data_IF_424644089266
#
_entry.id   IF_424644089266
#
_cell.length_a   1.000
_cell.length_b   1.000
_cell.length_c   1.000
_cell.angle_alpha   90.00
_cell.angle_beta   90.00
_cell.angle_gamma   90.00
#
_symmetry.space_group_name_H-M   'P 1'
#
loop_
_entity.id
_entity.type
_entity.pdbx_description
1 polymer ?
#
# COMPACT_ATOMS: atom_id res chain seq x y z
N UNK A 1 -0.65 4.99 -12.25
CA UNK A 1 -0.91 6.53 -12.51
C UNK A 1 0.75 6.92 -12.81
N UNK A 2 0.89 7.75 -13.14
CA UNK A 2 2.20 8.32 -12.75
C UNK A 2 2.66 9.46 -12.08
N UNK A 3 3.35 9.97 -11.60
CA UNK A 3 3.29 11.58 -10.75
C UNK A 3 4.08 12.43 -11.25
N UNK A 4 3.87 13.45 -11.45
CA UNK A 4 4.65 14.44 -12.06
C UNK A 4 4.80 15.37 -11.02
N UNK A 5 6.32 15.86 -10.89
CA UNK A 5 6.15 17.23 -10.24
C UNK A 5 7.21 18.30 -11.23
N UNK A 6 6.70 19.26 -11.21
CA UNK A 6 7.38 20.27 -12.48
C UNK A 6 7.62 19.99 -13.53
N UNK A 7 6.45 19.23 -14.38
CA UNK A 7 7.02 18.50 -15.30
C UNK A 7 8.20 17.49 -15.80
N UNK A 8 8.49 16.92 -14.62
CA UNK A 8 9.05 15.95 -14.70
C UNK A 8 8.80 14.84 -14.02
N UNK A 9 8.72 13.41 -14.21
CA UNK A 9 8.22 12.23 -13.97
C UNK A 9 9.05 12.12 -12.13
N UNK A 10 8.14 11.77 -11.33
CA UNK A 10 8.30 12.08 -9.68
C UNK A 10 8.15 10.58 -9.75
N UNK A 11 7.24 9.40 -10.17
CA UNK A 11 7.16 8.57 -9.51
C UNK A 11 6.07 7.69 -9.94
N UNK A 12 5.75 6.60 -9.66
CA UNK A 12 4.26 6.34 -10.12
C UNK A 12 3.46 5.39 -8.63
N UNK A 13 2.44 4.52 -9.16
CA UNK A 13 1.58 4.19 -8.44
C UNK A 13 0.33 2.75 -9.26
N UNK A 14 0.03 1.88 -8.69
CA UNK A 14 -0.83 1.40 -9.02
C UNK A 14 -2.47 1.23 -8.29
N UNK A 15 -3.41 1.42 -8.90
CA UNK A 15 -4.51 1.47 -7.96
C UNK A 15 -5.45 0.07 -8.64
N UNK A 16 -5.44 -1.00 -7.76
CA UNK A 16 -6.15 -2.30 -8.40
C UNK A 16 -7.67 -2.58 -8.03
N UNK A 17 -8.41 -2.37 -8.44
CA UNK A 17 -9.98 -3.24 -7.79
C UNK A 17 -9.69 -4.28 -7.96
N UNK A 18 -8.65 -4.96 -8.45
CA UNK A 18 -9.20 -6.24 -8.40
C UNK A 18 -7.64 -7.07 -7.39
N UNK A 19 -7.11 -7.42 -6.32
CA UNK A 19 -6.13 -7.49 -6.02
C UNK A 19 -5.79 -8.99 -6.06
N UNK A 20 -4.24 -9.08 -6.20
CA UNK A 20 -3.53 -10.19 -6.31
C UNK A 20 -3.79 -10.80 -4.44
N UNK A 21 -3.99 -10.34 -3.65
CA UNK A 21 -3.94 -10.57 -2.37
C UNK A 21 -5.27 -11.42 -2.10
N UNK A 22 -5.81 -12.27 -1.67
CA UNK A 22 -6.74 -13.22 -1.76
C UNK A 22 -8.06 -12.47 -0.80
N UNK A 23 -7.63 -11.82 -0.06
CA UNK A 23 -8.32 -11.34 1.31
C UNK A 23 -9.04 -9.62 0.67
N UNK A 24 -8.41 -9.07 0.42
CA UNK A 24 -8.41 -7.63 -0.56
C UNK A 24 -9.60 -7.78 -1.93
N UNK A 25 -8.94 -9.57 -2.84
CA UNK A 25 -10.02 -9.64 -3.98
C UNK A 25 -11.62 -9.82 -3.28
N UNK A 26 -11.73 -11.33 -2.06
CA UNK A 26 -12.48 -11.59 -2.16
C UNK A 26 -13.35 -10.44 -1.35
N UNK A 27 -13.16 -9.74 -0.92
CA UNK A 27 -13.78 -8.71 0.01
C UNK A 27 -13.54 -7.36 -0.95
N UNK A 28 -13.95 -7.09 -1.96
CA UNK A 28 -14.05 -5.90 -2.40
C UNK A 28 -13.24 -4.93 -2.08
N UNK A 29 -11.62 -5.03 -2.02
CA UNK A 29 -11.33 -4.10 -1.24
C UNK A 29 -9.67 -3.54 -2.38
N UNK A 30 -10.19 -2.40 -2.82
CA UNK A 30 -9.21 -1.56 -3.65
C UNK A 30 -7.59 -1.61 -3.15
N UNK A 31 -6.72 -1.85 -3.61
CA UNK A 31 -5.58 -1.86 -3.48
C UNK A 31 -4.54 -1.03 -4.02
N UNK A 32 -3.39 -0.22 -3.36
CA UNK A 32 -2.72 0.96 -3.50
C UNK A 32 -1.77 0.09 -3.90
N UNK A 33 -0.94 -0.50 -4.84
CA UNK A 33 0.32 -1.41 -4.88
C UNK A 33 1.34 -0.46 -5.88
N UNK A 34 2.42 -1.28 -5.93
CA UNK A 34 3.77 -0.13 -7.01
C UNK A 34 3.95 1.06 -6.55
N UNK A 35 3.23 1.58 -5.15
CA UNK A 35 4.09 3.06 -4.88
C UNK A 35 5.25 3.36 -4.48
N UNK A 36 5.90 4.42 -5.62
CA UNK A 36 7.45 4.51 -5.41
C UNK A 36 7.52 5.88 -6.11
N UNK A 37 8.09 6.60 -4.80
CA UNK A 37 8.38 7.79 -5.51
C UNK A 37 9.53 8.40 -5.38
N UNK A 38 10.55 8.27 -6.40
CA UNK A 38 12.19 8.99 -7.13
C UNK A 38 13.06 9.25 -5.72
N UNK A 39 14.04 9.06 -5.27
CA UNK A 39 14.51 9.53 -3.90
C UNK A 39 14.54 10.97 -3.60
N UNK A 40 15.27 11.66 -5.53
CA UNK A 40 15.45 13.16 -5.52
C UNK A 40 13.62 13.81 -5.04
N UNK A 41 12.63 12.95 -5.06
CA UNK A 41 11.34 13.82 -5.34
C UNK A 41 10.86 13.55 -3.99
N UNK A 42 11.25 12.75 -2.81
CA UNK A 42 11.31 12.56 -1.49
C UNK A 42 11.06 14.06 -0.99
N UNK A 43 10.47 14.00 0.17
CA UNK A 43 10.20 14.71 1.43
C UNK A 43 9.55 16.36 0.47
N UNK A 44 9.07 16.29 -0.35
CA UNK A 44 7.95 16.97 -0.73
C UNK A 44 6.36 16.94 -0.75
N UNK A 45 6.61 15.96 -0.17
CA UNK A 45 4.92 15.62 0.11
C UNK A 45 4.00 15.13 -0.99
N UNK A 46 4.55 14.65 -2.10
CA UNK A 46 4.10 14.42 -3.11
C UNK A 46 3.36 12.74 -2.71
N UNK A 47 4.23 11.82 -2.26
CA UNK A 47 3.37 10.63 -1.39
C UNK A 47 2.17 10.37 -0.94
N UNK A 48 1.94 11.53 0.21
CA UNK A 48 1.02 11.69 0.83
C UNK A 48 -0.23 12.72 -0.13
N UNK A 49 0.20 13.57 -0.78
CA UNK A 49 -0.88 14.03 -2.00
C UNK A 49 -1.16 12.79 -2.74
N UNK A 50 -0.45 11.95 -3.35
CA UNK A 50 -1.01 10.40 -3.74
C UNK A 50 -1.62 10.34 -3.44
N UNK A 51 -1.49 9.66 -2.11
CA UNK A 51 -2.38 8.69 -1.49
C UNK A 51 -4.11 8.88 -1.39
N UNK A 52 -3.89 10.54 -0.65
CA UNK A 52 -5.28 11.28 -0.99
C UNK A 52 -5.93 11.33 -2.01
N UNK A 53 -5.58 11.30 -2.87
CA UNK A 53 -6.56 11.10 -4.31
C UNK A 53 -6.57 9.77 -4.78
N UNK A 54 -5.72 8.64 -4.54
CA UNK A 54 -6.10 7.73 -4.42
C UNK A 54 -7.23 6.61 -3.35
N UNK A 55 -7.23 7.57 -2.32
CA UNK A 55 -8.16 6.81 -1.37
C UNK A 55 -9.56 7.78 -1.61
N UNK A 56 -9.03 9.32 -1.61
CA UNK A 56 -10.30 9.59 -2.76
C UNK A 56 -11.63 8.84 -3.89
N UNK A 57 -10.69 8.77 -5.00
CA UNK A 57 -10.92 7.77 -6.27
C UNK A 57 -11.99 5.98 -5.60
N UNK A 58 -10.97 5.68 -4.27
CA UNK A 58 -11.44 4.27 -4.20
C UNK A 58 -12.53 4.78 -2.94
N UNK A 59 -12.84 5.58 -2.76
CA UNK A 59 -13.96 5.80 -1.47
C UNK A 59 -15.42 6.23 -2.86
N UNK A 60 -15.27 5.93 -3.99
CA UNK A 60 -16.47 5.99 -4.82
C UNK A 60 -17.01 4.71 -4.67
N UNK A 61 -16.19 3.80 -4.52
CA UNK A 61 -16.73 2.14 -4.68
C UNK A 61 -16.16 1.46 -3.82
N UNK A 62 -15.58 1.69 -2.60
CA UNK A 62 -15.33 0.68 -1.56
C UNK A 62 -15.26 1.83 0.14
N UNK A 63 -15.57 1.20 0.98
CA UNK A 63 -15.69 1.74 2.52
C UNK A 63 -13.73 1.84 2.63
N UNK A 64 -13.52 0.46 2.03
CA UNK A 64 -12.02 0.33 2.84
C UNK A 64 -10.77 0.25 1.47
N UNK A 65 -9.86 0.83 1.54
CA UNK A 65 -8.49 0.66 0.56
C UNK A 65 -7.23 -0.21 1.48
N UNK A 66 -6.45 -1.09 0.50
CA UNK A 66 -5.79 -1.89 1.19
C UNK A 66 -3.88 -1.18 0.82
N UNK A 67 -3.39 -1.76 1.59
CA UNK A 67 -1.91 -2.05 0.53
C UNK A 67 -0.94 -2.99 1.17
N UNK A 68 0.04 -3.42 0.17
CA UNK A 68 1.11 -4.00 0.99
C UNK A 68 2.62 -3.49 1.30
N UNK A 69 2.99 -3.92 2.44
CA UNK A 69 4.56 -3.29 2.39
C UNK A 69 5.43 -4.29 3.47
N UNK A 70 6.53 -4.29 2.31
CA UNK A 70 7.49 -4.86 2.65
C UNK A 70 8.40 -4.87 3.98
N UNK A 71 9.13 -5.61 4.72
CA UNK A 71 9.27 -6.31 5.67
C UNK A 71 10.87 -6.09 6.01
N UNK A 72 11.27 -5.27 5.24
CA UNK A 72 13.33 -4.95 5.98
C UNK A 72 13.43 -3.45 5.75
N UNK A 73 14.61 -3.06 6.00
CA UNK A 73 14.80 -1.53 6.15
C UNK A 73 14.28 -0.71 5.31
N UNK A 74 14.23 -0.48 3.88
CA UNK A 74 14.27 0.17 2.97
C UNK A 74 12.23 0.98 3.01
N UNK A 75 11.21 0.27 3.56
CA UNK A 75 10.30 0.24 4.00
C UNK A 75 9.78 0.86 4.83
N UNK A 76 10.93 0.70 5.93
CA UNK A 76 10.98 1.53 7.43
C UNK A 76 9.91 3.21 7.11
N UNK A 77 10.48 3.91 5.97
CA UNK A 77 9.99 4.68 5.67
C UNK A 77 8.14 5.08 5.18
N UNK A 78 8.11 3.78 4.51
CA UNK A 78 6.73 3.39 4.04
C UNK A 78 5.50 3.11 5.08
N UNK A 79 6.51 1.98 5.81
CA UNK A 79 5.55 1.50 7.14
C UNK A 79 4.84 2.47 8.16
N UNK A 80 6.07 3.90 8.41
CA UNK A 80 5.54 5.09 9.26
C UNK A 80 5.02 5.47 8.76
N UNK A 81 4.69 5.92 7.58
CA UNK A 81 3.78 7.07 6.32
C UNK A 81 2.18 6.31 6.93
N UNK A 82 2.28 5.36 6.22
CA UNK A 82 1.24 4.51 6.26
C UNK A 82 0.50 4.23 7.81
N UNK A 83 1.36 3.91 8.57
CA UNK A 83 0.71 3.81 10.35
C UNK A 83 0.14 5.07 10.63
N UNK A 84 0.76 6.82 10.28
CA UNK A 84 0.46 7.86 10.48
C UNK A 84 -0.43 8.87 9.96
N UNK A 85 -1.11 7.54 8.94
CA UNK A 85 -2.52 8.27 8.01
C UNK A 85 -3.54 7.01 8.38
N UNK A 86 -3.38 6.72 9.59
CA UNK A 86 -4.82 5.74 9.66
C UNK A 86 -4.53 4.14 9.20
N UNK A 87 -3.88 3.79 8.49
CA UNK A 87 -3.45 2.60 8.06
C UNK A 87 -3.34 1.40 9.19
N UNK A 88 -4.11 0.28 9.34
CA UNK A 88 -3.82 -0.50 10.55
C UNK A 88 -3.71 -1.97 9.71
N UNK A 89 -2.79 -2.54 10.38
CA UNK A 89 -2.33 -3.86 9.78
C UNK A 89 -3.66 -5.17 9.75
N UNK A 90 -3.93 -5.68 8.90
CA UNK A 90 -5.01 -6.62 8.78
C UNK A 90 -5.45 -7.47 9.02
N UNK A 91 -4.33 -7.77 10.51
CA UNK A 91 -4.30 -9.31 11.54
C UNK A 91 -4.05 -10.39 10.19
N UNK A 92 -3.68 -10.60 9.43
CA UNK A 92 -3.70 -12.28 8.58
C UNK A 92 -2.40 -12.92 8.26
N UNK A 93 -1.40 -12.05 9.29
CA UNK A 93 0.21 -12.04 9.31
C UNK A 93 0.76 -11.80 7.51
N UNK A 94 1.98 -12.18 7.69
CA UNK A 94 2.59 -12.25 6.41
C UNK A 94 2.31 -12.98 5.63
N UNK A 95 2.72 -12.94 4.44
CA UNK A 95 2.34 -13.22 2.96
C UNK A 95 3.81 -12.84 2.08
N UNK A 96 4.28 -14.00 1.35
CA UNK A 96 4.96 -14.52 0.28
C UNK A 96 4.35 -14.45 -0.94
N UNK A 97 4.51 -13.60 -1.75
CA UNK A 97 3.90 -13.73 -3.19
C UNK A 97 2.74 -14.02 -2.97
N UNK A 98 1.72 -13.02 -2.28
CA UNK A 98 0.59 -12.93 -2.07
C UNK A 98 -0.38 -14.74 -1.93
N UNK A 99 0.54 -15.35 -0.94
CA UNK A 99 0.26 -16.61 -0.49
C UNK A 99 0.48 -16.61 1.05
N UNK A 100 -0.47 -16.84 2.22
CA UNK A 100 -0.36 -16.55 3.42
C UNK A 100 0.64 -17.70 3.91
N UNK A 101 1.88 -17.08 4.76
CA UNK A 101 2.70 -18.00 5.38
C UNK A 101 2.87 -19.28 6.09
N UNK A 102 2.84 -19.86 6.11
CA UNK A 102 3.11 -21.31 7.02
C UNK A 102 3.88 -21.35 8.09
N UNK A 103 3.36 -21.14 9.29
CA UNK A 103 4.64 -21.32 10.22
C UNK A 103 5.48 -22.55 10.31
N UNK A 104 6.66 -22.29 10.71
CA UNK A 104 7.76 -23.53 10.24
C UNK A 104 7.71 -23.60 8.98
N UNK A 105 7.58 -22.59 7.91
CA UNK A 105 8.10 -22.45 6.67
C UNK A 105 9.56 -21.45 6.50
N UNK A 106 10.20 -21.55 5.86
CA UNK A 106 11.27 -20.40 5.33
C UNK A 106 10.62 -20.19 4.19
N UNK A 107 10.95 -18.25 4.34
CA UNK A 107 10.82 -17.56 3.03
C UNK A 107 12.21 -16.75 3.07
N UNK A 108 11.87 -16.27 2.00
CA UNK A 108 13.21 -15.02 1.60
C UNK A 108 12.63 -13.77 1.81
N UNK A 109 13.52 -12.75 2.57
CA UNK A 109 13.07 -11.44 2.83
C UNK A 109 13.02 -10.68 1.64
N UNK A 110 12.55 -11.09 1.11
CA UNK A 110 12.37 -9.55 -0.51
C UNK A 110 11.00 -9.05 -0.27
N UNK A 111 10.96 -8.34 -1.83
CA UNK A 111 9.72 -7.52 -2.07
C UNK A 111 8.65 -8.22 -2.02
N UNK A 112 8.64 -9.42 -2.21
CA UNK A 112 7.10 -10.54 -2.34
C UNK A 112 7.14 -10.72 -0.58
N UNK A 113 7.86 -10.34 0.36
CA UNK A 113 7.24 -10.38 1.72
C UNK A 113 6.94 -9.62 2.19
N UNK A 114 5.70 -9.73 2.89
CA UNK A 114 4.60 -8.39 2.51
C UNK A 114 4.16 -8.75 3.84
N UNK A 115 3.09 -7.63 4.78
CA UNK A 115 2.48 -7.40 5.52
C UNK A 115 1.29 -6.66 4.72
N UNK A 116 0.21 -6.67 5.11
CA UNK A 116 -1.31 -5.70 4.55
C UNK A 116 -2.01 -5.05 5.59
N UNK A 117 -2.12 -3.96 5.31
CA UNK A 117 -2.72 -2.84 5.62
C UNK A 117 -4.31 -2.62 5.35
N UNK A 118 -5.11 -2.14 6.27
CA UNK A 118 -5.87 -1.53 5.36
C UNK A 118 -6.50 -0.07 6.34
N UNK A 119 -7.38 0.43 5.44
CA UNK A 119 -7.95 1.93 6.14
C UNK A 119 -9.44 2.10 5.77
N UNK A 120 -10.31 2.07 6.39
CA UNK A 120 -11.37 2.82 6.74
C UNK A 120 -11.57 3.99 6.06
N UNK A 121 -12.28 4.58 4.69
CA UNK A 121 -12.54 5.48 4.23
C UNK A 121 -13.54 6.29 4.64
N UNK A 122 -14.45 5.95 5.77
CA UNK A 122 -15.77 6.71 6.42
C UNK A 122 -15.45 7.12 7.55
N UNK A 123 -14.41 6.83 8.53
CA UNK A 123 -13.72 6.92 10.04
C UNK A 123 -12.55 8.21 9.46
N UNK A 124 -13.10 8.93 9.48
CA UNK A 124 -12.43 10.24 9.90
C UNK A 124 -12.24 10.27 10.96
N UNK A 125 -11.10 9.18 11.86
CA UNK A 125 -10.69 9.59 13.21
C UNK A 125 -9.50 11.10 13.23
#
# INVERSE_FOLDING_TARGET
MIVYYNDSVAGCCHLLFESKYPFFRDDNIPEINDLNIFPEYRRKQIASKLLDELELNAAKTSRFIGLGVGLYKDYGNAQRMYTSRGYVLDGRGITYNNVPVIPGNSVIVDDDLLLYLVKDLQNNL
#
